data_IF_912552254257
#
_entry.id   IF_912552254257
#
_cell.length_a   1.000
_cell.length_b   1.000
_cell.length_c   1.000
_cell.angle_alpha   90.00
_cell.angle_beta   90.00
_cell.angle_gamma   90.00
#
_symmetry.space_group_name_H-M   'P 1'
#
loop_
_entity.id
_entity.type
_entity.pdbx_description
1 polymer ?
#
# COMPACT_ATOMS: atom_id res chain seq x y z
N UNK A 1 4.77 13.86 3.76
CA UNK A 1 5.07 12.65 4.60
C UNK A 1 6.25 12.75 4.20
N UNK A 2 6.75 12.75 2.99
CA UNK A 2 7.78 12.66 2.45
C UNK A 2 9.44 13.77 2.97
N UNK A 3 8.12 15.05 4.00
CA UNK A 3 9.46 15.91 4.37
C UNK A 3 9.96 15.24 5.44
N UNK A 4 9.25 14.20 6.09
CA UNK A 4 10.12 13.81 7.32
C UNK A 4 10.99 13.09 6.96
N UNK A 5 12.43 13.32 7.42
CA UNK A 5 13.21 12.61 6.76
C UNK A 5 13.46 10.70 7.21
N UNK A 6 13.11 10.68 7.92
CA UNK A 6 12.80 9.12 8.95
C UNK A 6 11.79 8.47 8.39
N UNK A 7 10.48 8.81 7.48
CA UNK A 7 10.05 8.72 6.23
C UNK A 7 10.68 8.12 5.17
N UNK A 8 11.46 9.36 4.93
CA UNK A 8 12.54 9.43 3.50
C UNK A 8 13.21 8.06 3.18
N UNK A 9 13.90 8.24 4.79
CA UNK A 9 14.97 6.89 4.82
C UNK A 9 14.82 5.72 4.68
N UNK A 10 13.36 5.10 4.47
CA UNK A 10 12.16 3.97 4.05
C UNK A 10 13.74 2.70 5.76
N UNK A 11 13.18 3.12 6.73
CA UNK A 11 13.77 1.91 7.79
C UNK A 11 12.67 0.76 7.49
N UNK A 12 13.04 -0.26 8.20
CA UNK A 12 12.55 -1.47 8.22
C UNK A 12 11.39 -1.54 9.52
N UNK A 13 11.41 -0.25 9.94
CA UNK A 13 9.93 0.17 10.97
C UNK A 13 8.85 1.56 10.34
N UNK A 14 9.38 1.86 8.82
CA UNK A 14 8.94 3.28 8.28
C UNK A 14 7.23 3.67 8.60
N UNK A 15 6.96 2.43 8.73
CA UNK A 15 5.05 2.80 9.05
C UNK A 15 4.69 3.07 9.97
N UNK A 16 5.80 2.92 11.09
CA UNK A 16 5.52 3.92 12.17
C UNK A 16 5.55 5.76 12.35
N UNK A 17 6.87 5.48 11.50
CA UNK A 17 7.49 7.40 11.19
C UNK A 17 6.10 7.72 10.33
N UNK A 18 5.61 7.12 9.56
CA UNK A 18 4.88 7.37 8.47
C UNK A 18 3.34 7.66 9.34
N UNK A 19 3.45 6.56 10.10
CA UNK A 19 1.53 6.57 10.62
C UNK A 19 1.62 7.96 11.52
N UNK A 20 2.92 8.28 12.17
CA UNK A 20 3.05 8.81 13.36
C UNK A 20 2.77 10.54 12.98
N UNK A 21 3.10 10.36 11.42
CA UNK A 21 3.59 12.08 10.99
C UNK A 21 1.82 11.72 10.17
N UNK A 22 1.35 11.19 10.13
CA UNK A 22 -0.33 11.37 8.92
C UNK A 22 -1.20 11.76 10.07
N UNK A 23 -1.59 11.03 11.30
CA UNK A 23 -2.14 11.11 12.00
C UNK A 23 -2.17 12.32 13.03
N UNK A 24 -0.83 12.31 13.25
CA UNK A 24 -0.77 13.88 14.28
C UNK A 24 -0.89 15.28 13.33
N UNK A 25 -0.74 15.01 12.01
CA UNK A 25 -1.47 15.88 11.01
C UNK A 25 -2.80 16.31 10.91
N UNK A 26 -4.32 14.83 11.05
CA UNK A 26 -5.21 14.68 10.78
C UNK A 26 -5.75 14.91 12.36
N UNK A 27 -4.93 14.70 13.73
CA UNK A 27 -5.54 15.29 14.80
C UNK A 27 -5.48 16.86 14.87
N UNK A 28 -4.35 17.47 14.50
CA UNK A 28 -4.58 18.69 14.95
C UNK A 28 -5.74 19.29 13.91
N UNK A 29 -5.93 19.06 12.72
CA UNK A 29 -7.44 19.19 11.64
C UNK A 29 -8.53 18.97 12.47
N UNK A 30 -8.46 17.90 12.94
CA UNK A 30 -9.90 17.30 13.70
C UNK A 30 -9.96 18.36 14.67
N UNK A 31 -9.40 18.46 15.78
CA UNK A 31 -9.08 19.34 16.86
C UNK A 31 -9.14 20.47 16.50
N UNK A 32 -9.17 21.05 15.35
CA UNK A 32 -9.35 22.58 15.11
C UNK A 32 -10.86 23.02 14.59
N UNK A 33 -11.03 21.68 13.95
CA UNK A 33 -12.98 21.21 13.55
C UNK A 33 -13.66 20.63 14.69
N UNK A 34 -13.36 20.99 16.28
CA UNK A 34 -13.81 20.56 17.52
C UNK A 34 -13.94 18.69 17.53
N UNK A 35 -12.91 17.90 16.94
CA UNK A 35 -13.06 16.47 16.73
C UNK A 35 -12.14 15.91 17.72
N UNK A 36 -12.27 15.63 18.84
CA UNK A 36 -11.74 14.74 19.75
C UNK A 36 -11.17 13.17 19.58
N UNK A 37 -12.33 12.59 19.01
CA UNK A 37 -11.74 11.33 18.59
C UNK A 37 -11.55 10.62 16.94
N UNK A 38 -9.98 9.98 17.21
CA UNK A 38 -9.72 9.35 15.71
C UNK A 38 -10.31 8.35 15.65
N UNK A 39 -10.42 7.41 14.16
CA UNK A 39 -11.06 5.99 13.89
C UNK A 39 -10.33 5.68 12.70
N UNK A 40 -9.71 4.77 12.74
CA UNK A 40 -9.24 4.13 11.35
C UNK A 40 -10.11 2.96 11.21
N UNK A 41 -9.94 1.90 9.78
CA UNK A 41 -10.09 0.88 9.22
C UNK A 41 -9.57 -0.29 9.51
N UNK A 42 -8.86 -0.45 10.97
CA UNK A 42 -7.87 -1.58 11.20
C UNK A 42 -9.05 -2.62 11.58
N UNK A 43 -9.38 -3.66 11.01
CA UNK A 43 -9.72 -4.66 11.54
C UNK A 43 -8.97 -5.96 12.14
N UNK A 44 -10.04 -7.26 12.81
CA UNK A 44 -9.70 -8.61 13.43
C UNK A 44 -8.58 -9.07 12.55
N UNK A 45 -8.86 -9.39 11.47
CA UNK A 45 -7.47 -9.71 10.17
C UNK A 45 -6.02 -9.35 10.31
N UNK A 46 -5.96 -8.09 10.50
CA UNK A 46 -4.73 -7.95 10.74
C UNK A 46 -4.12 -7.71 12.39
N UNK A 47 -2.49 -8.17 11.69
CA UNK A 47 -1.46 -9.08 12.96
C UNK A 47 -1.91 -7.50 13.75
N UNK A 48 -1.54 -7.23 14.85
CA UNK A 48 -1.38 -6.06 15.63
C UNK A 48 -0.11 -6.31 16.23
N UNK A 49 0.95 -7.83 16.28
CA UNK A 49 1.85 -7.79 17.06
C UNK A 49 3.28 -7.36 16.10
N UNK A 50 3.24 -7.47 14.67
CA UNK A 50 4.49 -7.19 14.40
C UNK A 50 4.71 -5.99 13.41
N UNK A 51 3.42 -5.17 13.59
CA UNK A 51 3.06 -3.96 12.49
C UNK A 51 3.73 -3.16 13.28
N UNK A 52 4.42 -2.29 13.09
CA UNK A 52 5.52 -1.20 13.71
C UNK A 52 4.34 0.29 13.39
N UNK A 53 3.50 -0.05 11.98
CA UNK A 53 2.04 1.56 12.28
C UNK A 53 1.27 0.79 13.70
N UNK A 54 1.07 -0.36 13.59
CA UNK A 54 -0.03 -0.14 14.75
C UNK A 54 0.52 0.49 16.66
N UNK A 55 1.87 0.43 16.82
CA UNK A 55 2.49 1.19 18.09
C UNK A 55 2.29 2.41 17.57
N UNK A 56 2.37 3.33 16.71
CA UNK A 56 1.67 4.68 16.28
C UNK A 56 -0.10 5.28 16.45
N UNK A 57 -0.70 3.87 16.23
CA UNK A 57 -2.02 4.32 16.52
C UNK A 57 -2.47 4.35 17.76
N UNK A 58 -1.59 3.16 18.59
CA UNK A 58 -1.46 3.18 20.37
C UNK A 58 -1.29 4.70 20.65
N UNK A 59 -0.27 5.15 20.63
CA UNK A 59 0.23 6.09 21.50
C UNK A 59 -0.27 7.55 20.53
N UNK A 60 -1.07 7.41 19.71
CA UNK A 60 -1.83 8.34 19.17
C UNK A 60 -3.63 8.06 19.54
N UNK A 61 -4.06 7.20 20.65
CA UNK A 61 -5.31 7.06 21.13
C UNK A 61 -6.25 6.92 19.76
N UNK A 62 -5.68 6.60 18.51
CA UNK A 62 -6.82 6.29 18.04
C UNK A 62 -6.99 5.12 17.75
N UNK A 63 -8.69 4.78 17.32
CA UNK A 63 -9.27 3.84 17.78
C UNK A 63 -9.81 2.99 16.43
N UNK A 64 -9.82 1.84 16.78
CA UNK A 64 -10.20 0.69 15.74
C UNK A 64 -11.84 -0.06 15.64
N UNK A 65 -12.56 0.70 15.70
CA UNK A 65 -14.00 0.00 15.49
C UNK A 65 -14.05 -1.51 15.11
N UNK A 66 -13.80 -1.61 14.25
CA UNK A 66 -14.15 -3.06 13.23
C UNK A 66 -13.22 -4.05 14.00
N UNK A 67 -11.71 -3.60 14.74
CA UNK A 67 -11.26 -4.20 15.29
C UNK A 67 -11.64 -4.82 16.44
N UNK A 68 -11.85 -3.90 17.30
CA UNK A 68 -12.85 -3.49 18.42
C UNK A 68 -14.11 -4.88 18.68
N UNK A 69 -14.71 -4.80 17.50
CA UNK A 69 -16.02 -5.34 17.36
C UNK A 69 -15.29 -6.98 16.66
N UNK A 70 -14.10 -6.76 16.74
CA UNK A 70 -13.82 -8.47 16.20
C UNK A 70 -13.96 -8.91 14.62
N UNK A 71 -14.23 -8.02 13.94
CA UNK A 71 -14.96 -8.08 12.81
C UNK A 71 -13.42 -8.27 11.97
N UNK A 72 -13.79 -9.49 10.64
CA UNK A 72 -12.54 -9.91 9.97
C UNK A 72 -12.85 -9.27 8.44
N UNK A 73 -11.99 -9.23 7.79
CA UNK A 73 -11.99 -8.81 6.47
C UNK A 73 -13.10 -9.81 5.52
N UNK A 74 -13.20 -11.09 5.73
CA UNK A 74 -14.12 -11.59 4.53
C UNK A 74 -15.56 -11.15 5.54
N UNK A 75 -15.58 -10.75 6.67
CA UNK A 75 -17.01 -10.45 7.65
C UNK A 75 -17.36 -9.16 6.66
N UNK A 76 -15.85 -8.01 6.94
CA UNK A 76 -16.27 -6.70 7.19
C UNK A 76 -16.66 -6.25 4.89
N UNK A 77 -16.22 -7.36 4.43
CA UNK A 77 -16.49 -7.46 2.70
C UNK A 77 -18.06 -8.09 2.55
N UNK A 78 -18.58 -8.94 3.47
CA UNK A 78 -19.86 -9.15 3.24
C UNK A 78 -21.07 -8.42 4.02
N UNK A 79 -20.57 -7.61 4.87
CA UNK A 79 -21.28 -6.59 5.43
C UNK A 79 -21.56 -5.17 4.62
N UNK A 80 -20.37 -5.14 4.40
CA UNK A 80 -20.11 -4.16 2.83
C UNK A 80 -20.94 -4.47 1.47
N UNK A 81 -21.15 -5.72 1.14
CA UNK A 81 -21.98 -5.79 0.11
C UNK A 81 -23.39 -5.90 0.30
N UNK A 82 -23.81 -6.49 1.39
CA UNK A 82 -25.00 -6.25 1.88
C UNK A 82 -25.93 -4.72 2.20
N UNK A 83 -24.45 -3.82 2.84
CA UNK A 83 -24.81 -2.88 2.57
C UNK A 83 -25.44 -2.04 1.03
N UNK A 84 -24.41 -2.74 0.27
CA UNK A 84 -24.52 -1.52 -1.30
C UNK A 84 -23.18 -0.78 -1.22
N UNK A 85 -22.34 -0.95 -0.81
CA UNK A 85 -21.08 -0.34 -0.61
C UNK A 85 -20.22 -1.19 -2.31
N UNK A 86 -19.59 -0.25 -3.13
CA UNK A 86 -19.40 -0.50 -4.18
C UNK A 86 -18.04 -0.78 -3.83
N UNK A 87 -17.35 -1.18 -2.50
CA UNK A 87 -15.98 -1.08 -2.34
C UNK A 87 -16.16 -2.48 -1.81
N UNK A 88 -16.66 -3.12 -1.15
CA UNK A 88 -17.10 -4.77 -1.07
C UNK A 88 -15.99 -5.27 -1.63
N UNK A 89 -15.73 -5.50 -2.77
CA UNK A 89 -14.50 -6.87 -3.34
C UNK A 89 -13.57 -6.00 -3.88
N UNK A 90 -13.21 -4.83 -3.54
CA UNK A 90 -11.84 -4.08 -4.07
C UNK A 90 -10.78 -4.94 -3.47
N UNK A 91 -9.92 -4.83 -4.44
CA UNK A 91 -8.40 -5.18 -4.53
C UNK A 91 -7.74 -4.56 -3.19
N UNK A 92 -6.95 -5.54 -2.19
CA UNK A 92 -6.30 -4.76 -1.45
C UNK A 92 -4.43 -3.98 -1.93
N UNK A 93 -5.21 -2.53 -2.19
CA UNK A 93 -3.89 -1.77 -2.37
C UNK A 93 -2.82 -1.16 -1.64
N UNK A 94 -1.58 -2.05 -1.46
CA UNK A 94 -0.93 -1.27 -0.75
C UNK A 94 -0.15 0.08 -1.40
N UNK A 95 0.21 0.47 0.02
CA UNK A 95 1.12 1.51 -0.12
C UNK A 95 2.09 1.83 -1.00
N UNK A 96 2.44 2.66 -2.37
CA UNK A 96 3.80 2.28 -3.20
C UNK A 96 4.96 2.23 -2.61
N UNK A 97 5.19 2.86 -1.62
CA UNK A 97 6.54 2.73 -0.96
C UNK A 97 7.04 1.23 -0.62
N UNK A 98 5.73 0.07 -0.15
CA UNK A 98 6.03 -0.90 0.02
C UNK A 98 6.89 -1.77 -1.29
N UNK A 99 7.23 -0.82 -2.47
CA UNK A 99 7.67 -1.45 -3.47
C UNK A 99 9.54 -1.28 -3.91
N UNK A 100 9.42 -0.62 -2.88
CA UNK A 100 10.92 0.17 -2.36
C UNK A 100 11.21 -0.78 -1.36
N UNK A 101 12.54 -1.42 -1.62
CA UNK A 101 13.25 -1.68 -0.76
C UNK A 101 13.59 -1.29 0.82
N UNK A 102 13.16 -1.75 1.96
CA UNK A 102 13.80 -1.50 3.08
C UNK A 102 15.29 -0.61 3.07
N UNK A 103 15.81 0.32 3.63
CA UNK A 103 16.99 1.17 3.68
C UNK A 103 17.66 1.74 2.18
N UNK A 104 16.31 1.83 1.07
CA UNK A 104 16.49 2.46 -0.01
C UNK A 104 15.89 4.00 0.13
N UNK A 105 16.40 4.86 0.17
CA UNK A 105 15.71 6.40 0.64
C UNK A 105 14.36 6.15 -0.71
N UNK A 106 13.03 6.79 0.27
CA UNK A 106 12.08 6.83 -1.01
C UNK A 106 12.00 8.42 -1.36
N UNK A 107 11.96 8.62 -2.78
CA UNK A 107 11.70 9.93 -2.96
C UNK A 107 10.92 9.73 -4.11
N UNK A 108 9.97 11.33 -4.14
CA UNK A 108 8.99 11.24 -5.14
C UNK A 108 8.91 10.93 -6.45
N UNK A 109 10.10 10.60 -7.35
CA UNK A 109 10.52 10.08 -8.78
C UNK A 109 10.31 8.23 -8.30
N UNK A 110 10.66 7.93 -7.89
CA UNK A 110 10.66 6.53 -7.27
C UNK A 110 9.35 6.40 -7.17
N UNK A 111 8.39 6.95 -6.57
CA UNK A 111 7.11 6.03 -6.27
C UNK A 111 6.13 6.52 -7.66
N UNK A 112 6.84 7.82 -8.37
CA UNK A 112 6.10 7.97 -9.41
C UNK A 112 6.58 7.05 -10.60
N UNK A 113 7.51 6.55 -10.55
CA UNK A 113 8.36 5.67 -11.69
C UNK A 113 7.15 4.38 -11.31
N UNK A 114 6.98 3.80 -10.11
CA UNK A 114 6.47 2.68 -9.67
C UNK A 114 4.90 2.56 -9.96
N UNK A 115 4.82 3.98 -9.72
CA UNK A 115 3.25 4.33 -10.08
C UNK A 115 3.15 4.02 -11.70
N UNK A 116 3.52 4.77 -12.42
CA UNK A 116 3.49 4.54 -13.90
C UNK A 116 3.83 3.28 -14.52
N UNK A 117 4.67 2.33 -14.09
CA UNK A 117 4.72 1.13 -14.21
C UNK A 117 3.59 0.17 -13.86
N UNK A 118 3.01 0.06 -12.91
CA UNK A 118 2.16 -0.04 -12.21
C UNK A 118 0.43 -0.19 -13.15
N UNK A 119 0.02 1.33 -13.28
CA UNK A 119 -0.54 1.42 -14.16
C UNK A 119 -0.41 1.15 -15.83
N UNK A 120 0.92 1.03 -16.53
CA UNK A 120 0.87 0.27 -17.63
C UNK A 120 0.53 -0.77 -17.64
N UNK A 121 0.77 -2.10 -16.57
CA UNK A 121 0.38 -3.28 -16.67
C UNK A 121 -0.82 -3.69 -16.44
N UNK A 122 -1.85 -2.21 -15.51
CA UNK A 122 -3.39 -1.95 -15.93
C UNK A 122 -4.19 -2.22 -16.67
N UNK A 123 -3.24 -1.32 -17.67
CA UNK A 123 -3.82 -0.32 -19.24
C UNK A 123 -3.91 -1.94 -19.92
N UNK A 124 -2.88 -3.12 -19.85
CA UNK A 124 -2.76 -4.20 -20.51
C UNK A 124 -3.40 -5.39 -19.93
N UNK A 125 -4.60 -4.74 -18.92
CA UNK A 125 -5.27 -5.66 -18.41
C UNK A 125 -4.81 -6.90 -17.44
N UNK A 126 -3.67 -6.46 -16.93
CA UNK A 126 -2.88 -7.26 -15.57
C UNK A 126 -3.79 -6.72 -13.64
N UNK A 127 -4.19 -7.60 -13.27
CA UNK A 127 -4.68 -7.09 -12.47
C UNK A 127 -3.84 -7.27 -10.54
N UNK A 128 -4.84 -7.05 -9.59
CA UNK A 128 -3.86 -7.05 -8.13
C UNK A 128 -2.60 -7.59 -8.09
N UNK A 129 -1.62 -6.79 -9.17
CA UNK A 129 0.05 -6.68 -9.40
C UNK A 129 0.60 -5.65 -8.65
N UNK A 130 1.96 -6.06 -8.39
CA UNK A 130 2.67 -5.12 -8.05
C UNK A 130 4.27 -4.91 -8.84
N UNK A 131 4.62 -3.46 -8.65
CA UNK A 131 5.82 -4.07 -9.75
C UNK A 131 7.04 -3.49 -8.35
N UNK A 132 8.05 -4.06 -7.85
CA UNK A 132 8.70 -3.68 -6.95
C UNK A 132 10.15 -3.10 -8.04
N UNK A 133 11.36 -2.72 -7.34
CA UNK A 133 12.03 -1.76 -7.75
C UNK A 133 12.92 -3.13 -6.82
N UNK A 134 14.27 -3.49 -7.80
CA UNK A 134 15.06 -4.43 -7.50
C UNK A 134 16.57 -3.92 -8.50
N UNK A 135 17.25 -3.21 -7.81
CA UNK A 135 18.59 -2.85 -7.85
C UNK A 135 17.84 -1.74 -9.08
N UNK A 136 18.02 -1.87 -10.40
CA UNK A 136 17.46 -0.71 -11.75
C UNK A 136 16.51 -1.92 -12.33
N UNK A 137 16.03 -2.94 -11.63
CA UNK A 137 14.93 -3.76 -12.58
C UNK A 137 13.55 -3.31 -12.10
N UNK A 138 12.68 -3.33 -12.99
CA UNK A 138 11.35 -4.14 -12.51
C UNK A 138 10.96 -5.74 -12.49
N UNK A 139 10.74 -6.03 -10.94
CA UNK A 139 10.35 -7.07 -10.19
C UNK A 139 8.22 -7.05 -9.97
N UNK A 140 8.18 -7.63 -11.40
CA UNK A 140 6.41 -7.87 -11.09
C UNK A 140 6.52 -9.12 -10.88
N UNK A 141 5.45 -8.95 -9.71
CA UNK A 141 4.28 -10.02 -8.79
C UNK A 141 2.87 -9.79 -9.69
N UNK A 142 2.32 -11.09 -9.94
CA UNK A 142 0.88 -11.16 -10.22
C UNK A 142 0.84 -12.56 -9.63
N UNK A 143 -0.93 -12.85 -9.26
CA UNK A 143 -1.40 -14.03 -9.18
C UNK A 143 -1.10 -14.90 -10.27
N UNK A 144 -0.97 -16.12 -9.64
CA UNK A 144 -0.25 -17.39 -10.28
C UNK A 144 -1.28 -17.45 -11.58
N UNK A 145 -2.95 -17.27 -11.86
CA UNK A 145 -3.71 -17.51 -12.75
C UNK A 145 -3.55 -16.39 -14.37
N UNK A 146 -2.86 -15.44 -13.75
CA UNK A 146 -2.27 -14.13 -14.84
C UNK A 146 -0.61 -14.81 -15.42
N UNK A 147 0.25 -15.65 -14.99
CA UNK A 147 1.36 -15.79 -15.28
C UNK A 147 1.61 -16.71 -16.37
N UNK A 148 0.34 -16.86 -17.19
CA UNK A 148 0.89 -17.35 -18.51
C UNK A 148 0.87 -16.97 -19.65
N UNK A 149 -0.40 -15.79 -19.12
CA UNK A 149 -0.67 -14.46 -20.01
C UNK A 149 0.67 -13.25 -20.25
N UNK A 150 1.29 -13.28 -18.84
CA UNK A 150 2.32 -12.15 -18.72
C UNK A 150 3.53 -12.91 -19.72
N UNK A 151 3.78 -14.32 -19.67
CA UNK A 151 4.85 -14.75 -20.49
C UNK A 151 4.61 -14.70 -22.06
N UNK A 152 3.08 -15.05 -22.19
CA UNK A 152 3.10 -14.96 -23.71
C UNK A 152 2.81 -13.67 -24.46
N UNK A 153 2.76 -12.09 -23.44
CA UNK A 153 2.41 -10.65 -23.71
C UNK A 153 4.11 -10.37 -22.89
N UNK A 154 4.85 -11.02 -22.98
CA UNK A 154 6.18 -10.76 -22.56
C UNK A 154 6.92 -8.74 -22.97
N UNK A 155 6.98 -9.46 -24.56
CA UNK A 155 7.42 -7.90 -25.66
C UNK A 155 6.85 -7.27 -25.10
N UNK A 156 5.22 -7.42 -25.03
CA UNK A 156 4.53 -5.98 -24.65
C UNK A 156 4.79 -5.43 -23.73
N UNK A 157 5.22 -6.45 -22.33
CA UNK A 157 4.80 -5.79 -20.68
C UNK A 157 7.03 -5.49 -21.25
N UNK A 158 7.72 -6.15 -21.60
CA UNK A 158 8.86 -5.13 -21.57
C UNK A 158 9.36 -3.53 -22.47
N UNK A 159 8.42 -3.32 -23.70
CA UNK A 159 8.39 -2.59 -24.44
C UNK A 159 7.74 -1.34 -23.34
N UNK A 160 6.56 -1.47 -22.71
CA UNK A 160 5.97 -0.90 -21.47
C UNK A 160 6.72 -0.46 -20.18
N UNK A 161 7.90 -1.08 -19.53
CA UNK A 161 8.59 -1.19 -18.80
C UNK A 161 9.97 -0.64 -18.83
N UNK A 162 10.37 -0.96 -19.98
CA UNK A 162 11.69 -0.32 -20.49
C UNK A 162 12.20 1.26 -20.61
N UNK A 163 10.42 1.95 -20.63
CA UNK A 163 11.11 3.39 -20.41
C UNK A 163 11.57 3.93 -19.10
N UNK A 164 11.13 3.19 -18.09
CA UNK A 164 11.59 2.96 -16.73
C UNK A 164 12.67 2.26 -16.18
N UNK A 165 13.08 1.19 -16.36
CA UNK A 165 13.14 0.21 -16.07
C UNK A 165 14.26 -0.37 -16.82
N UNK A 166 15.75 -0.61 -16.86
CA UNK A 166 16.60 -1.18 -17.55
C UNK A 166 16.56 -2.85 -17.40
N UNK A 167 15.38 -3.62 -16.77
CA UNK A 167 15.34 -4.94 -16.88
C UNK A 167 13.83 -5.14 -16.39
N UNK A 168 12.93 -6.30 -16.83
CA UNK A 168 12.21 -6.92 -16.06
C UNK A 168 12.31 -8.39 -15.25
N UNK A 169 12.02 -8.59 -14.25
CA UNK A 169 11.98 -9.76 -13.59
C UNK A 169 10.37 -10.09 -13.05
N UNK A 170 10.28 -11.50 -13.59
CA UNK A 170 8.98 -12.20 -13.25
C UNK A 170 9.00 -12.54 -11.74
N UNK A 171 8.25 -12.89 -10.79
CA UNK A 171 7.84 -13.15 -9.64
C UNK A 171 7.06 -14.28 -9.12
#
# INVERSE_FOLDING_TARGET
VLSCPEVAANPADRCYYCKRQIFSCIARAAAADGYTVLLDGTNASDDASDRPGMRALRELQVRSPLRECGLTKPEIRRLSREAGLFTWNKPAYACLATRIPAGTDITPELLARTERAESRLTELGFSDLRVRTFHDCARIQLPAAQLPQALARREEILAALRPEYAGVLLD
#
